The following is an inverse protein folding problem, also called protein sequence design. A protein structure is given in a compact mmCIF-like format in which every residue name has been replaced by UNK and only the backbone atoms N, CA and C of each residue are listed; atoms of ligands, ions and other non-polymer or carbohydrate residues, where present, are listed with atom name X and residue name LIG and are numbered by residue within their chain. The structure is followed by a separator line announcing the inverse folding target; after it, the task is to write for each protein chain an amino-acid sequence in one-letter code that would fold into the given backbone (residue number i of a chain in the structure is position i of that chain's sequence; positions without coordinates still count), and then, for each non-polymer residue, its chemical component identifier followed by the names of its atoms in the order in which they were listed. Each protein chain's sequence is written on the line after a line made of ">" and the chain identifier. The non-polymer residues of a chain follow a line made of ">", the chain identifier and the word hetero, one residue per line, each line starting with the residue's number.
data_IF_388666373390
#
_entry.id   IF_388666373390
#
_cell.length_a   1.000
_cell.length_b   1.000
_cell.length_c   1.000
_cell.angle_alpha   90.00
_cell.angle_beta   90.00
_cell.angle_gamma   90.00
#
_symmetry.space_group_name_H-M   'P 1'
#
loop_
_entity.id
_entity.type
_entity.pdbx_description
1 polymer ?
#
# COMPACT_ATOMS: atom_id res chain seq x y z
N UNK A 1 -5.34 9.35 -18.44
CA UNK A 1 -5.63 7.98 -18.78
C UNK A 1 -5.36 7.54 -17.64
N UNK A 2 -6.59 7.50 -16.84
CA UNK A 2 -6.72 6.75 -14.91
C UNK A 2 -5.82 5.81 -15.14
N UNK A 3 -4.76 5.71 -14.24
CA UNK A 3 -4.09 5.34 -13.98
C UNK A 3 -4.76 4.53 -13.00
N UNK A 4 -5.35 2.97 -13.35
CA UNK A 4 -5.95 2.63 -12.16
C UNK A 4 -5.33 2.19 -11.07
N UNK A 5 -6.45 3.10 -9.75
CA UNK A 5 -5.62 3.15 -8.51
C UNK A 5 -5.72 1.27 -8.42
N UNK A 6 -4.35 0.78 -8.56
CA UNK A 6 -4.60 -0.83 -7.96
C UNK A 6 -4.84 -0.86 -6.81
N UNK A 7 -6.19 -0.93 -6.18
CA UNK A 7 -6.31 -1.56 -5.19
C UNK A 7 -5.84 -3.15 -4.30
N UNK A 8 -4.42 -2.57 -3.86
CA UNK A 8 -3.40 -3.70 -2.88
C UNK A 8 -4.30 -5.01 -2.37
N UNK A 9 -3.98 -5.88 -2.71
CA UNK A 9 -4.44 -7.62 -1.46
C UNK A 9 -3.28 -6.96 -0.27
N UNK A 10 -3.73 -8.12 0.82
CA UNK A 10 -2.76 -8.55 1.57
C UNK A 10 -1.74 -9.56 0.85
N UNK A 11 -2.10 -10.19 0.20
CA UNK A 11 -1.07 -11.40 -0.32
C UNK A 11 -0.02 -10.41 -1.24
N UNK A 12 -0.82 -9.53 -2.04
CA UNK A 12 -0.21 -8.69 -2.97
C UNK A 12 1.38 -7.81 -1.89
N UNK A 13 0.90 -7.20 -1.15
CA UNK A 13 1.75 -6.94 -0.13
C UNK A 13 2.96 -7.88 0.12
N UNK A 14 2.51 -8.77 0.80
CA UNK A 14 3.28 -9.89 1.15
C UNK A 14 4.25 -10.48 0.09
N UNK A 15 3.57 -10.99 -0.88
CA UNK A 15 4.14 -11.26 -1.85
C UNK A 15 5.35 -9.90 -2.29
N UNK A 16 5.14 -9.08 -2.72
CA UNK A 16 6.27 -7.81 -3.00
C UNK A 16 7.26 -7.86 -1.75
N UNK A 17 7.17 -7.28 -0.61
CA UNK A 17 7.94 -7.58 0.33
C UNK A 17 8.86 -8.87 0.62
N UNK A 18 8.50 -10.33 0.36
CA UNK A 18 8.95 -11.48 -0.10
C UNK A 18 9.96 -11.16 -0.87
N UNK A 19 9.65 -10.58 -2.28
CA UNK A 19 10.18 -10.13 -3.21
C UNK A 19 11.82 -9.42 -2.87
N UNK A 20 11.45 -8.10 -2.30
CA UNK A 20 12.59 -7.42 -1.96
C UNK A 20 13.66 -7.61 -0.30
N UNK A 21 12.72 -9.51 -0.18
CA UNK A 21 13.86 -9.69 0.46
C UNK A 21 13.65 -9.14 2.06
N UNK A 22 12.50 -8.46 2.14
CA UNK A 22 11.78 -8.16 3.57
C UNK A 22 11.06 -9.11 4.34
N UNK A 23 11.55 -9.62 5.31
CA UNK A 23 10.57 -10.88 6.09
C UNK A 23 9.27 -10.42 6.17
N UNK A 24 8.55 -11.40 5.24
CA UNK A 24 7.34 -11.44 5.32
C UNK A 24 5.67 -12.18 6.46
N UNK A 25 4.99 -12.02 6.26
CA UNK A 25 4.14 -12.22 7.61
C UNK A 25 4.11 -11.33 8.36
N UNK A 26 4.99 -11.52 9.44
CA UNK A 26 5.17 -10.49 10.46
C UNK A 26 5.10 -8.54 10.59
N UNK A 27 5.75 -8.59 9.33
CA UNK A 27 6.26 -7.12 8.84
C UNK A 27 5.22 -6.78 8.05
N UNK A 28 4.21 -7.12 7.68
CA UNK A 28 3.34 -6.78 6.40
C UNK A 28 2.24 -5.98 6.64
N UNK A 29 1.88 -6.21 8.28
CA UNK A 29 0.72 -5.58 9.29
C UNK A 29 1.31 -4.17 9.81
N UNK A 30 2.68 -4.31 10.07
CA UNK A 30 3.01 -3.17 10.78
C UNK A 30 3.98 -2.13 9.78
N UNK A 31 4.16 -2.16 8.27
CA UNK A 31 4.13 -1.52 7.29
C UNK A 31 2.97 -0.75 6.73
N UNK A 32 2.19 -1.81 6.64
CA UNK A 32 0.69 -1.46 6.34
C UNK A 32 -0.01 -0.23 7.67
N UNK A 33 0.03 -0.37 8.62
CA UNK A 33 -0.16 0.60 9.72
C UNK A 33 0.85 1.94 9.76
N UNK A 34 1.83 1.44 9.63
CA UNK A 34 2.61 3.12 9.47
C UNK A 34 2.45 3.76 8.13
N UNK A 35 2.04 3.51 6.45
CA UNK A 35 1.83 3.50 5.78
C UNK A 35 0.12 4.34 5.98
N UNK A 36 -0.80 3.88 6.66
CA UNK A 36 -1.97 3.94 6.97
C UNK A 36 -1.74 5.43 7.85
N UNK A 37 -0.80 5.07 9.09
CA UNK A 37 -0.82 6.35 9.72
C UNK A 37 -0.22 7.38 9.38
N UNK A 38 0.79 7.41 8.62
CA UNK A 38 1.27 8.48 7.96
C UNK A 38 0.63 8.71 6.52
N UNK A 39 -0.70 8.22 6.39
CA UNK A 39 -1.83 8.86 5.22
C UNK A 39 -1.50 8.67 3.99
N UNK A 40 -0.74 7.87 3.88
CA UNK A 40 -0.04 7.56 2.70
C UNK A 40 -0.80 6.01 1.95
N UNK A 41 -1.58 5.31 2.49
CA UNK A 41 -2.38 4.40 2.34
C UNK A 41 -3.27 4.28 2.74
N UNK A 42 -4.63 4.51 1.84
CA UNK A 42 -6.01 3.89 2.49
C UNK A 42 -6.51 3.01 2.37
N UNK A 43 -7.17 2.14 3.92
CA UNK A 43 -7.87 1.16 4.05
C UNK A 43 -9.26 1.29 2.72
N UNK A 44 -9.40 0.38 2.09
CA UNK A 44 -10.88 0.42 1.06
C UNK A 44 -11.17 -1.17 1.93
N UNK A 45 -12.48 -0.35 2.62
CA UNK A 45 -13.34 -1.85 2.64
C UNK A 45 -14.23 -1.77 1.64
N UNK A 46 -14.66 -2.96 1.29
CA UNK A 46 -15.12 -3.39 -0.05
C UNK A 46 -16.39 -4.66 0.09
N UNK A 47 -17.99 -4.00 0.85
CA UNK A 47 -18.57 -4.95 1.94
C UNK A 47 -18.97 -6.47 0.74
N UNK A 48 -18.67 -6.21 -0.34
CA UNK A 48 -18.54 -7.94 -1.40
C UNK A 48 -17.17 -8.60 -0.98
N UNK A 49 -16.59 -7.89 -0.80
CA UNK A 49 -14.31 -8.43 -0.09
C UNK A 49 -14.92 -8.71 1.31
N UNK A 50 -14.46 -9.92 1.92
CA UNK A 50 -13.89 -9.89 3.58
C UNK A 50 -12.89 -9.44 4.02
N UNK A 51 -12.09 -9.35 2.70
CA UNK A 51 -10.62 -8.69 2.64
C UNK A 51 -10.31 -7.61 2.67
N UNK A 52 -9.58 -6.51 3.05
CA UNK A 52 -9.31 -5.05 2.89
C UNK A 52 -8.58 -5.08 2.16
N UNK A 53 -8.89 -3.99 1.15
CA UNK A 53 -8.30 -3.83 -0.02
C UNK A 53 -7.27 -2.38 0.21
N UNK A 54 -5.50 -2.14 -0.18
CA UNK A 54 -5.00 -1.16 0.08
C UNK A 54 -5.03 0.00 -1.37
N UNK A 55 -5.24 1.24 -1.21
CA UNK A 55 -4.82 1.87 -2.14
C UNK A 55 -3.78 3.33 -1.80
N UNK A 56 -3.14 3.65 -2.67
CA UNK A 56 -2.19 4.41 -1.95
C UNK A 56 -2.83 5.64 -2.17
N UNK A 57 -2.63 6.50 -1.03
CA UNK A 57 -3.55 7.54 -0.93
C UNK A 57 -3.06 9.39 -1.64
N UNK A 58 -3.41 10.17 -2.20
CA UNK A 58 -2.99 11.15 -2.72
C UNK A 58 -1.70 12.00 -2.50
N UNK A 59 -1.81 12.01 -1.17
CA UNK A 59 -0.85 12.26 -0.45
C UNK A 59 0.48 11.28 -0.51
N UNK A 60 0.61 10.09 -0.80
CA UNK A 60 1.17 9.18 -1.03
C UNK A 60 1.85 9.18 -2.54
N UNK A 61 1.20 9.23 -3.37
CA UNK A 61 1.48 9.35 -4.65
C UNK A 61 1.90 10.52 -4.80
N UNK A 62 1.88 11.93 -4.17
CA UNK A 62 2.79 12.71 -4.22
C UNK A 62 4.37 13.15 -3.16
N UNK A 63 4.15 11.75 -2.56
CA UNK A 63 5.58 12.05 -1.87
C UNK A 63 6.46 10.72 -3.33
N UNK A 64 5.80 10.17 -3.78
CA UNK A 64 6.33 8.91 -4.83
C UNK A 64 6.35 10.00 -5.95
N UNK A 65 6.12 10.65 -6.16
CA UNK A 65 6.17 11.56 -7.45
C UNK A 65 7.69 12.50 -7.22
N UNK A 66 8.07 12.84 -5.93
CA UNK A 66 9.22 13.68 -5.32
C UNK A 66 10.35 12.83 -5.74
N UNK A 67 10.61 12.85 -7.19
CA UNK A 67 12.15 12.18 -8.11
C UNK A 67 13.14 13.32 -6.82
N UNK A 68 13.68 12.93 -6.15
CA UNK A 68 14.51 14.03 -5.17
C UNK A 68 15.49 14.71 -6.50
N UNK A 69 14.95 15.75 -6.82
CA UNK A 69 15.80 16.94 -7.89
C UNK A 69 15.72 18.50 -7.84
N UNK A 70 16.79 18.87 -6.24
CA UNK A 70 17.54 20.13 -6.20
C UNK A 70 18.66 20.38 -5.28
#
# INVERSE_FOLDING_TARGET
>A
MAEKDIAWTWMMLDRTLAIRGIAGFGNVANIVTRLVNMEMVDTVYDESTSKPRYRVSGQGHQLLRKPHDS
#
